data_IF_627326588688
#
_entry.id   IF_627326588688
#
_cell.length_a   1.000
_cell.length_b   1.000
_cell.length_c   1.000
_cell.angle_alpha   90.00
_cell.angle_beta   90.00
_cell.angle_gamma   90.00
#
_symmetry.space_group_name_H-M   'P 1'
#
loop_
_entity.id
_entity.type
_entity.pdbx_description
1 polymer ?
#
# COMPACT_ATOMS: atom_id res chain seq x y z
N UNK A 1 -10.13 -3.91 -9.07
CA UNK A 1 -8.99 -4.03 -8.72
C UNK A 1 -8.72 -2.44 -8.78
N UNK A 2 -8.30 -1.84 -10.09
CA UNK A 2 -8.41 -0.34 -10.19
C UNK A 2 -8.95 0.18 -9.29
N UNK A 3 -10.70 0.20 -8.65
CA UNK A 3 -11.22 0.74 -7.87
C UNK A 3 -10.63 0.74 -6.14
N UNK A 4 -10.03 -0.68 -6.13
CA UNK A 4 -9.41 -1.26 -4.94
C UNK A 4 -7.79 -0.65 -4.45
N UNK A 5 -7.24 -0.45 -5.54
CA UNK A 5 -6.31 1.13 -5.96
C UNK A 5 -5.96 2.37 -5.77
N UNK A 6 -7.64 2.66 -6.27
CA UNK A 6 -7.93 3.92 -5.86
C UNK A 6 -8.10 4.00 -4.28
N UNK A 7 -8.58 3.33 -3.64
CA UNK A 7 -8.89 3.45 -2.52
C UNK A 7 -7.81 3.42 -1.33
N UNK A 8 -7.12 2.61 -1.67
CA UNK A 8 -5.88 2.01 -0.81
C UNK A 8 -4.80 3.81 -0.95
N UNK A 9 -4.97 4.08 -2.17
CA UNK A 9 -4.27 5.65 -2.80
C UNK A 9 -5.18 6.55 -1.88
N UNK A 10 -6.18 6.46 -1.52
CA UNK A 10 -7.04 7.79 -1.41
C UNK A 10 -6.86 7.53 0.48
N UNK A 11 -6.85 6.29 0.76
CA UNK A 11 -6.62 6.65 2.07
C UNK A 11 -5.07 6.44 2.59
N UNK A 12 -4.40 6.49 2.16
CA UNK A 12 -2.76 6.14 2.39
C UNK A 12 -2.91 8.14 2.05
N UNK A 13 -3.42 8.68 1.13
CA UNK A 13 -3.10 9.96 0.56
C UNK A 13 -3.78 10.85 2.53
N UNK A 14 -5.03 10.61 2.51
CA UNK A 14 -5.95 10.99 3.90
C UNK A 14 -5.14 10.51 4.89
N UNK A 15 -4.44 9.63 5.24
CA UNK A 15 -3.08 9.42 6.69
C UNK A 15 -2.28 10.88 6.63
N UNK A 16 -1.76 10.86 5.62
CA UNK A 16 -0.24 11.51 5.00
C UNK A 16 -1.26 13.22 5.95
N UNK A 17 -1.70 13.61 5.31
CA UNK A 17 -2.78 14.88 5.24
C UNK A 17 -3.44 15.10 6.67
N UNK A 18 -3.55 14.16 7.46
CA UNK A 18 -4.21 13.81 8.76
C UNK A 18 -2.61 13.91 9.68
N UNK A 19 -1.42 13.22 9.30
CA UNK A 19 -0.36 13.37 10.05
C UNK A 19 0.36 14.95 9.90
N UNK A 20 -0.01 15.38 9.03
CA UNK A 20 0.61 17.20 8.39
C UNK A 20 -0.21 17.84 9.67
N UNK A 21 -1.20 17.69 10.14
CA UNK A 21 -1.74 18.52 11.06
C UNK A 21 -0.95 18.62 12.47
N UNK A 22 -0.74 17.14 12.40
CA UNK A 22 0.48 16.82 14.10
C UNK A 22 1.79 17.44 13.98
N UNK A 23 2.22 17.38 12.45
CA UNK A 23 3.87 17.10 13.02
C UNK A 23 4.40 18.36 13.58
N UNK A 24 3.65 19.32 13.53
CA UNK A 24 4.24 20.39 14.45
C UNK A 24 3.97 20.68 15.81
N UNK A 25 3.11 19.87 16.55
CA UNK A 25 2.41 19.69 17.84
C UNK A 25 3.58 19.40 18.51
N UNK A 26 3.79 19.82 19.42
CA UNK A 26 4.87 18.62 20.22
C UNK A 26 3.99 17.96 21.82
N UNK A 27 3.23 18.51 21.80
CA UNK A 27 1.90 17.46 22.84
C UNK A 27 1.73 16.18 22.69
N UNK A 28 2.26 15.27 23.53
CA UNK A 28 2.54 14.16 23.76
C UNK A 28 1.16 13.02 22.61
N UNK A 29 0.12 14.20 22.87
CA UNK A 29 -1.25 13.48 22.02
C UNK A 29 -0.71 13.71 20.48
N UNK A 30 -0.36 14.68 20.21
CA UNK A 30 -0.19 15.37 18.62
C UNK A 30 1.11 14.31 18.17
N UNK A 31 2.15 14.03 18.88
CA UNK A 31 2.97 12.90 18.23
C UNK A 31 2.50 11.24 18.63
N UNK A 32 1.69 11.00 19.19
CA UNK A 32 0.93 9.89 19.33
C UNK A 32 -0.23 9.32 17.70
N UNK A 33 -0.77 10.74 17.30
CA UNK A 33 -1.49 10.99 16.48
C UNK A 33 -0.99 10.84 15.33
N UNK A 34 0.10 11.86 15.21
CA UNK A 34 1.11 11.75 14.36
C UNK A 34 1.32 10.41 14.03
N UNK A 35 2.78 9.55 15.25
CA UNK A 35 2.99 8.41 14.62
C UNK A 35 1.78 7.37 13.80
N UNK A 36 0.15 7.64 15.11
CA UNK A 36 -0.45 6.29 14.51
C UNK A 36 -0.83 7.05 12.83
N UNK A 37 -1.35 7.98 12.52
CA UNK A 37 -1.60 8.21 10.96
C UNK A 37 -0.07 8.29 9.91
N UNK A 38 1.10 8.13 10.40
CA UNK A 38 2.31 7.59 9.62
C UNK A 38 2.01 6.34 9.41
N UNK A 39 2.13 5.94 10.27
CA UNK A 39 1.74 3.96 10.38
C UNK A 39 0.79 3.64 9.32
N UNK A 40 -0.45 4.21 9.60
CA UNK A 40 -1.43 3.70 8.41
C UNK A 40 -1.39 4.10 7.42
N UNK A 41 -0.76 5.52 7.01
CA UNK A 41 -0.29 5.55 5.26
C UNK A 41 0.66 4.58 4.84
N UNK A 42 1.38 4.27 5.78
CA UNK A 42 2.66 3.02 5.11
C UNK A 42 1.94 2.20 5.00
N UNK A 43 1.05 1.62 5.67
CA UNK A 43 0.51 0.31 5.46
C UNK A 43 -0.19 0.38 4.36
N UNK A 44 -1.15 1.25 3.77
CA UNK A 44 -2.14 1.52 2.89
C UNK A 44 -1.05 1.82 1.57
N UNK A 45 0.40 2.37 1.53
CA UNK A 45 1.16 2.46 0.44
C UNK A 45 1.98 1.31 0.47
N UNK A 46 2.03 -0.41 1.19
CA UNK A 46 2.40 -0.97 1.02
C UNK A 46 1.26 -2.14 0.46
N UNK A 47 0.21 -2.00 1.11
CA UNK A 47 -0.33 -2.67 0.16
C UNK A 47 -1.15 -2.44 -1.20
N UNK A 48 -1.28 -0.90 -1.31
CA UNK A 48 -1.35 -0.49 -2.81
C UNK A 48 0.04 -1.03 -3.53
N UNK A 49 1.18 -1.00 -3.37
CA UNK A 49 2.14 -1.41 -3.91
C UNK A 49 2.16 -2.65 -4.04
N UNK A 50 2.29 -4.16 -3.51
CA UNK A 50 1.72 -5.44 -3.75
C UNK A 50 0.23 -5.53 -4.76
N UNK A 51 -0.30 -4.27 -4.79
CA UNK A 51 -1.60 -5.06 -5.40
C UNK A 51 -1.37 -4.65 -6.90
N UNK A 52 -0.60 -3.40 -6.81
CA UNK A 52 0.20 -2.84 -8.20
C UNK A 52 1.09 -3.70 -8.74
N UNK A 53 1.62 -4.44 -8.16
CA UNK A 53 2.72 -5.37 -8.40
C UNK A 53 2.03 -6.48 -9.34
N UNK A 54 1.26 -6.97 -8.49
CA UNK A 54 0.07 -8.07 -8.78
C UNK A 54 -0.29 -7.88 -10.01
N UNK A 55 -1.16 -6.58 -10.01
CA UNK A 55 -1.52 -6.33 -11.60
C UNK A 55 -0.79 -6.45 -12.60
N UNK A 56 0.29 -5.98 -12.61
CA UNK A 56 1.79 -5.49 -13.59
C UNK A 56 2.03 -6.94 -13.83
N UNK A 57 2.72 -8.13 -12.96
CA UNK A 57 2.68 -9.30 -12.88
C UNK A 57 1.59 -10.02 -13.56
N UNK A 58 0.45 -9.64 -13.11
CA UNK A 58 -0.75 -10.54 -14.12
C UNK A 58 -1.00 -10.01 -15.43
N UNK A 59 -1.06 -8.49 -15.68
CA UNK A 59 -0.93 -7.97 -16.98
C UNK A 59 0.30 -8.47 -18.56
N UNK A 60 1.63 -8.64 -17.77
CA UNK A 60 2.61 -8.82 -18.34
C UNK A 60 2.64 -10.17 -18.57
N UNK A 61 2.65 -10.93 -17.90
CA UNK A 61 1.99 -12.72 -18.11
C UNK A 61 0.78 -13.60 -18.48
N UNK A 62 -0.05 -12.77 -18.71
CA UNK A 62 -1.39 -12.60 -19.71
C UNK A 62 -1.44 -12.78 -21.22
N UNK A 63 0.16 -12.46 -21.78
CA UNK A 63 0.01 -12.49 -23.14
C UNK A 63 0.74 -13.78 -23.66
N UNK A 64 1.47 -14.55 -22.88
CA UNK A 64 2.25 -15.73 -23.10
C UNK A 64 2.62 -16.65 -21.75
N UNK A 65 1.86 -17.01 -20.97
CA UNK A 65 2.62 -17.56 -19.84
C UNK A 65 2.01 -19.82 -20.80
N UNK A 66 2.73 -20.42 -21.19
CA UNK A 66 2.84 -21.73 -20.97
C UNK A 66 3.16 -22.08 -19.43
N UNK A 67 2.21 -22.86 -18.66
CA UNK A 67 2.79 -23.04 -17.44
C UNK A 67 3.35 -24.73 -17.70
N UNK A 68 4.91 -24.67 -17.43
CA UNK A 68 5.61 -26.30 -17.63
C UNK A 68 5.26 -27.10 -16.10
N UNK A 69 5.24 -28.53 -15.80
CA UNK A 69 4.95 -28.57 -14.84
C UNK A 69 6.16 -29.30 -13.90
N UNK A 70 6.35 -27.76 -13.04
CA UNK A 70 7.38 -27.73 -12.08
C UNK A 70 7.49 -28.67 -11.41
N UNK A 71 8.43 -29.45 -10.95
CA UNK A 71 8.27 -30.09 -10.07
C UNK A 71 8.66 -29.79 -8.64
N UNK A 72 8.48 -29.80 -7.52
CA UNK A 72 9.27 -29.53 -6.26
C UNK A 72 10.07 -30.44 -5.89
N UNK A 73 11.67 -30.23 -6.41
CA UNK A 73 12.88 -30.93 -5.78
C UNK A 73 12.54 -31.03 -4.07
N UNK A 74 12.12 -31.98 -3.49
CA UNK A 74 12.71 -31.79 -1.52
C UNK A 74 14.41 -32.02 -1.41
#
# INVERSE_FOLDING_TARGET
MNEQMELLKERAEWHQGEFSKYENDDSPYAQGAAQYHLEKAQEAWNDYGRLKAYVETTERWSTDVISLPGRVLK
#
